data_IF_685997532990
#
_entry.id   IF_685997532990
#
_cell.length_a   1.000
_cell.length_b   1.000
_cell.length_c   1.000
_cell.angle_alpha   90.00
_cell.angle_beta   90.00
_cell.angle_gamma   90.00
#
_symmetry.space_group_name_H-M   'P 1'
#
loop_
_entity.id
_entity.type
_entity.pdbx_description
1 polymer ?
#
# COMPACT_ATOMS: atom_id res chain seq x y z
N UNK A 1 -42.51 -71.13 -7.65
CA UNK A 1 -43.02 -69.90 -6.72
C UNK A 1 -42.03 -69.04 -6.83
N UNK A 2 -42.24 -67.71 -7.04
CA UNK A 2 -41.70 -66.69 -7.77
C UNK A 2 -41.84 -65.96 -6.55
N UNK A 3 -41.03 -65.74 -6.13
CA UNK A 3 -40.11 -64.74 -4.97
C UNK A 3 -40.40 -63.03 -5.94
N UNK A 4 -41.49 -62.53 -5.27
CA UNK A 4 -41.86 -61.53 -6.05
C UNK A 4 -41.16 -60.27 -4.64
N UNK A 5 -39.72 -59.74 -5.76
CA UNK A 5 -38.75 -59.17 -5.28
C UNK A 5 -39.62 -57.89 -5.30
N UNK A 6 -39.91 -57.17 -3.73
CA UNK A 6 -40.27 -56.16 -3.67
C UNK A 6 -39.15 -55.21 -4.06
N UNK A 7 -39.59 -54.59 -5.22
CA UNK A 7 -38.68 -53.37 -5.37
C UNK A 7 -38.12 -52.65 -5.14
N UNK A 8 -37.39 -51.89 -4.60
CA UNK A 8 -36.87 -50.85 -3.92
C UNK A 8 -37.77 -49.57 -4.32
N UNK A 9 -38.79 -49.36 -5.48
CA UNK A 9 -39.16 -48.46 -6.27
C UNK A 9 -40.37 -48.68 -5.57
N UNK A 10 -40.92 -49.30 -4.82
CA UNK A 10 -42.51 -49.54 -4.72
C UNK A 10 -42.41 -48.52 -3.41
N UNK A 11 -41.07 -47.83 -2.67
CA UNK A 11 -41.26 -46.78 -1.86
C UNK A 11 -41.98 -45.26 -2.19
N UNK A 12 -42.91 -45.30 -1.87
CA UNK A 12 -43.72 -43.62 -2.13
C UNK A 12 -43.04 -42.66 -2.40
N UNK A 13 -43.62 -42.39 -3.93
CA UNK A 13 -42.99 -40.95 -4.02
C UNK A 13 -42.65 -40.05 -3.47
N UNK A 14 -43.00 -39.68 -2.08
CA UNK A 14 -42.86 -38.45 -1.35
C UNK A 14 -41.77 -38.68 -0.77
N UNK A 15 -40.92 -40.26 -0.61
CA UNK A 15 -39.71 -39.93 0.17
C UNK A 15 -38.38 -39.98 -1.07
N UNK A 16 -38.69 -40.09 -2.52
CA UNK A 16 -37.75 -39.55 -3.22
C UNK A 16 -37.60 -37.89 -3.47
N UNK A 17 -38.18 -37.54 -3.06
CA UNK A 17 -38.69 -36.04 -3.50
C UNK A 17 -37.74 -35.54 -2.00
N UNK A 18 -38.00 -36.13 -0.92
CA UNK A 18 -37.49 -35.88 0.27
C UNK A 18 -35.84 -35.97 0.08
N UNK A 19 -35.29 -36.91 -0.28
CA UNK A 19 -34.30 -37.13 -0.41
C UNK A 19 -33.30 -35.86 -1.47
N UNK A 20 -34.17 -35.78 -2.71
CA UNK A 20 -33.62 -34.46 -3.31
C UNK A 20 -33.62 -33.31 -2.79
N UNK A 21 -34.85 -33.54 -2.06
CA UNK A 21 -34.56 -32.14 -1.34
C UNK A 21 -33.75 -31.58 -0.02
N UNK A 22 -33.39 -33.18 0.40
CA UNK A 22 -32.14 -32.90 1.59
C UNK A 22 -30.60 -32.84 0.57
N UNK A 23 -30.45 -33.34 -0.35
CA UNK A 23 -29.46 -33.10 -1.19
C UNK A 23 -29.22 -31.77 -1.52
N UNK A 24 -30.23 -30.94 -1.79
CA UNK A 24 -30.03 -29.72 -2.58
C UNK A 24 -30.02 -28.70 -1.32
N UNK A 25 -30.57 -29.31 0.25
CA UNK A 25 -30.01 -28.48 1.44
C UNK A 25 -28.64 -28.84 1.57
N UNK A 26 -27.97 -29.72 1.34
CA UNK A 26 -26.70 -30.54 1.51
C UNK A 26 -26.13 -29.09 0.60
N UNK A 27 -26.11 -28.70 -0.47
CA UNK A 27 -25.59 -28.29 -1.73
C UNK A 27 -25.37 -26.87 -1.47
N UNK A 28 -26.42 -26.51 -0.64
CA UNK A 28 -27.05 -25.16 -0.91
C UNK A 28 -26.33 -24.77 1.05
N UNK A 29 -26.29 -25.07 2.07
CA UNK A 29 -25.21 -25.53 3.07
C UNK A 29 -23.58 -25.59 2.73
N UNK A 30 -23.39 -26.00 1.84
CA UNK A 30 -21.99 -26.47 1.02
C UNK A 30 -21.34 -24.65 0.49
N UNK A 31 -22.55 -24.54 -0.67
CA UNK A 31 -22.20 -23.10 -1.17
C UNK A 31 -22.33 -22.18 -0.51
N UNK A 32 -23.30 -21.96 0.60
CA UNK A 32 -23.30 -20.75 1.90
C UNK A 32 -22.02 -20.71 2.60
N UNK A 33 -21.45 -21.59 2.83
CA UNK A 33 -20.09 -21.89 3.73
C UNK A 33 -18.71 -21.43 2.91
N UNK A 34 -19.07 -21.53 1.07
CA UNK A 34 -17.64 -21.23 0.36
C UNK A 34 -18.41 -19.86 0.22
N UNK A 35 -19.06 -19.03 0.21
CA UNK A 35 -19.44 -17.67 0.33
C UNK A 35 -19.10 -16.70 1.66
N UNK A 36 -19.60 -17.50 2.77
CA UNK A 36 -18.76 -16.99 4.17
C UNK A 36 -17.37 -17.09 4.21
N UNK A 37 -16.44 -18.14 3.37
CA UNK A 37 -15.06 -18.26 3.73
C UNK A 37 -14.29 -17.11 2.69
N UNK A 38 -15.21 -16.55 1.25
CA UNK A 38 -14.53 -15.81 0.62
C UNK A 38 -14.88 -14.47 1.42
N UNK A 39 -15.46 -14.35 1.26
CA UNK A 39 -16.36 -12.87 1.89
C UNK A 39 -15.39 -12.62 2.93
N UNK A 40 -15.17 -13.54 4.40
CA UNK A 40 -14.08 -13.36 5.36
C UNK A 40 -12.60 -13.03 4.63
N UNK A 41 -12.32 -14.13 3.88
CA UNK A 41 -11.00 -13.86 2.97
C UNK A 41 -10.83 -12.42 2.36
N UNK A 42 -11.88 -11.57 1.54
CA UNK A 42 -11.73 -10.61 1.23
C UNK A 42 -11.83 -9.20 1.93
N UNK A 43 -12.50 -9.59 3.09
CA UNK A 43 -12.29 -8.48 4.17
C UNK A 43 -11.21 -8.78 4.71
N UNK A 44 -10.78 -9.47 5.14
CA UNK A 44 -9.18 -9.89 5.44
C UNK A 44 -8.35 -8.98 4.32
N UNK A 45 -8.09 -9.00 3.84
CA UNK A 45 -7.51 -8.52 1.83
C UNK A 45 -7.52 -6.79 2.08
N UNK A 46 -8.66 -6.47 2.14
CA UNK A 46 -8.85 -5.34 2.41
C UNK A 46 -8.39 -4.23 3.22
N UNK A 47 -8.43 -4.91 4.56
CA UNK A 47 -7.84 -4.50 5.53
C UNK A 47 -6.30 -4.39 5.67
N UNK A 48 -5.55 -5.06 5.06
CA UNK A 48 -4.45 -5.35 5.07
C UNK A 48 -4.20 -4.08 4.30
N UNK A 49 -4.80 -4.10 2.77
CA UNK A 49 -4.34 -2.80 1.53
C UNK A 49 -4.36 -1.55 2.53
N UNK A 50 -5.55 -1.38 3.11
CA UNK A 50 -6.04 0.12 3.91
C UNK A 50 -4.74 0.06 4.74
N UNK A 51 -4.44 -0.92 5.74
CA UNK A 51 -3.01 -1.21 6.85
C UNK A 51 -1.84 -0.74 6.09
N UNK A 52 -1.23 -1.52 5.24
CA UNK A 52 -0.38 -0.67 3.84
C UNK A 52 -0.51 0.81 3.73
N UNK A 53 -1.32 1.45 3.28
CA UNK A 53 -1.83 2.39 2.39
C UNK A 53 -1.19 3.39 3.43
N UNK A 54 -2.22 3.71 4.88
CA UNK A 54 -2.24 4.50 6.23
C UNK A 54 -0.48 4.75 6.73
N UNK A 55 0.30 3.45 6.10
CA UNK A 55 1.69 3.50 7.24
C UNK A 55 2.39 4.55 5.76
N UNK A 56 2.36 3.93 4.65
CA UNK A 56 2.56 4.99 3.68
C UNK A 56 2.37 6.23 3.39
N UNK A 57 1.30 7.27 3.87
CA UNK A 57 0.95 8.05 4.03
C UNK A 57 1.56 8.89 5.08
N UNK A 58 1.57 7.78 6.13
CA UNK A 58 2.53 8.50 7.50
C UNK A 58 3.96 8.85 7.47
N UNK A 59 4.63 7.77 6.67
CA UNK A 59 6.20 8.03 6.24
C UNK A 59 6.35 9.05 5.15
N UNK A 60 5.48 8.93 3.94
CA UNK A 60 5.54 10.12 3.21
C UNK A 60 5.11 11.45 4.13
N UNK A 61 4.12 12.25 4.50
CA UNK A 61 4.04 12.97 5.71
C UNK A 61 5.10 13.70 6.43
N UNK A 62 5.86 12.60 7.22
CA UNK A 62 6.72 12.37 8.39
C UNK A 62 8.15 13.08 7.17
N UNK A 63 8.27 12.32 6.40
CA UNK A 63 8.93 13.11 5.25
C UNK A 63 9.32 14.54 4.97
N UNK A 64 7.82 14.71 4.19
CA UNK A 64 7.57 16.36 3.96
C UNK A 64 7.68 17.07 5.20
N UNK A 65 7.48 16.26 6.65
CA UNK A 65 7.49 17.71 7.24
C UNK A 65 9.39 17.73 7.93
N UNK A 66 10.31 16.62 8.00
CA UNK A 66 11.39 16.60 7.94
C UNK A 66 12.26 17.22 7.34
N UNK A 67 11.96 17.58 5.79
CA UNK A 67 12.47 18.13 4.44
C UNK A 67 11.95 20.01 4.57
N UNK A 68 11.04 20.38 5.56
CA UNK A 68 9.96 21.28 5.43
C UNK A 68 10.85 22.35 6.84
N UNK A 69 11.59 21.54 8.06
CA UNK A 69 12.43 21.50 8.88
C UNK A 69 13.27 21.96 8.52
N UNK A 70 14.46 21.30 7.42
CA UNK A 70 15.12 20.77 6.90
C UNK A 70 15.72 22.36 6.15
N UNK A 71 14.50 22.92 5.03
CA UNK A 71 14.74 24.06 4.60
C UNK A 71 14.44 24.86 5.48
N UNK A 72 13.38 24.75 6.20
CA UNK A 72 13.81 26.59 7.12
C UNK A 72 15.46 26.48 7.91
N UNK A 73 15.82 25.70 8.12
CA UNK A 73 17.61 25.54 8.88
C UNK A 73 18.38 26.25 8.20
N UNK A 74 18.31 26.47 6.67
CA UNK A 74 19.31 26.76 5.71
C UNK A 74 19.38 27.79 5.45
N UNK A 75 21.02 28.67 4.73
CA UNK A 75 20.62 29.89 4.24
C UNK A 75 19.90 30.19 2.83
N UNK A 76 19.40 31.46 3.05
CA UNK A 76 18.54 31.83 2.28
C UNK A 76 19.13 31.77 0.77
N UNK A 77 20.62 32.25 0.47
CA UNK A 77 21.23 32.10 -0.79
C UNK A 77 20.63 30.34 -1.18
N UNK A 78 20.99 29.58 -0.38
CA UNK A 78 20.87 28.08 -0.46
C UNK A 78 19.67 27.55 -0.42
N UNK A 79 18.75 28.01 0.28
CA UNK A 79 17.32 28.17 0.26
C UNK A 79 16.49 28.18 -1.20
N UNK A 80 16.33 29.13 -1.74
CA UNK A 80 15.97 29.86 -2.78
C UNK A 80 16.67 28.79 -4.31
N UNK A 81 17.48 28.37 -4.21
CA UNK A 81 17.97 27.29 -5.01
C UNK A 81 17.03 26.16 -5.36
N UNK A 82 17.26 25.56 -3.80
CA UNK A 82 16.40 24.17 -3.60
C UNK A 82 15.42 24.13 -3.48
N UNK A 83 14.28 25.52 -2.98
CA UNK A 83 13.17 25.74 -2.90
C UNK A 83 12.06 25.53 -4.73
N UNK A 84 13.08 25.90 -5.89
CA UNK A 84 12.63 25.75 -7.13
C UNK A 84 12.03 24.17 -7.37
N UNK A 85 13.00 22.97 -6.57
CA UNK A 85 12.95 21.51 -6.56
C UNK A 85 11.59 20.55 -5.89
N UNK A 86 10.92 20.25 -6.30
CA UNK A 86 10.15 19.08 -5.25
C UNK A 86 11.13 18.03 -4.93
N UNK A 87 11.30 17.72 -3.55
CA UNK A 87 12.17 16.85 -3.14
C UNK A 87 11.44 16.05 -2.11
N UNK A 88 11.21 14.73 -2.58
CA UNK A 88 10.43 13.98 -2.07
C UNK A 88 11.58 12.63 -1.41
N UNK A 89 12.50 12.89 -1.03
CA UNK A 89 13.62 12.59 -0.52
C UNK A 89 14.72 13.02 0.28
N UNK A 90 14.95 12.99 1.76
CA UNK A 90 15.40 13.76 2.30
C UNK A 90 17.37 13.68 1.86
N UNK A 91 17.51 12.52 1.22
CA UNK A 91 18.84 11.94 0.63
C UNK A 91 19.03 12.80 -0.40
N UNK A 92 18.44 13.08 -1.31
CA UNK A 92 18.57 13.81 -2.75
C UNK A 92 18.64 14.94 -2.25
N UNK A 93 17.89 15.88 -1.10
CA UNK A 93 17.83 16.82 -0.68
C UNK A 93 19.04 17.46 -0.23
N UNK A 94 20.07 16.42 0.63
CA UNK A 94 21.23 16.78 1.44
C UNK A 94 22.17 16.87 1.02
N UNK A 95 21.99 15.61 -0.60
CA UNK A 95 23.47 15.66 -1.33
C UNK A 95 23.40 17.13 -2.66
N UNK A 96 21.80 17.50 -2.50
CA UNK A 96 22.04 18.97 -3.35
C UNK A 96 22.78 20.14 -2.18
N UNK A 97 22.22 20.08 -1.42
CA UNK A 97 22.70 21.41 -0.58
C UNK A 97 24.01 20.91 -0.36
N UNK A 98 24.68 20.10 -0.24
CA UNK A 98 26.18 19.59 0.28
C UNK A 98 26.99 20.05 -1.06
N UNK A 99 26.32 19.80 -2.48
CA UNK A 99 26.91 20.34 -3.63
C UNK A 99 27.22 22.13 -3.67
N UNK A 100 25.73 22.80 -3.00
CA UNK A 100 25.71 24.20 -3.18
C UNK A 100 26.87 25.05 -1.71
N UNK A 101 26.95 24.13 -1.02
CA UNK A 101 27.56 24.62 0.33
C UNK A 101 29.38 24.53 -0.78
N UNK A 102 29.60 23.45 -1.38
CA UNK A 102 30.56 22.85 -1.61
C UNK A 102 30.95 24.26 -2.63
N UNK A 103 30.06 24.30 -3.84
CA UNK A 103 30.32 25.89 -5.28
C UNK A 103 30.68 27.05 -4.26
N UNK A 104 29.58 27.17 -2.93
CA UNK A 104 29.51 28.80 -2.65
C UNK A 104 31.39 28.88 -1.62
N UNK A 105 31.43 27.90 -0.97
CA UNK A 105 32.73 27.93 -0.35
C UNK A 105 33.74 28.13 -1.72
N UNK A 106 33.86 27.88 -2.88
CA UNK A 106 34.92 27.95 -3.76
C UNK A 106 35.14 29.17 -4.33
N UNK A 107 33.39 30.13 -4.27
CA UNK A 107 33.18 31.81 -4.40
C UNK A 107 33.69 32.17 -3.92
N UNK A 108 33.39 32.31 -2.70
CA UNK A 108 34.28 33.01 -1.64
C UNK A 108 35.44 33.54 -1.74
N UNK A 109 36.11 32.32 -1.73
CA UNK A 109 37.64 32.47 -1.49
C UNK A 109 38.44 32.80 -3.06
N UNK A 110 37.67 33.70 -3.81
CA UNK A 110 38.40 34.29 -5.11
C UNK A 110 37.87 35.56 -4.88
N UNK A 111 37.58 36.29 -3.68
CA UNK A 111 37.10 37.28 -3.83
C UNK A 111 38.39 38.34 -2.68
N UNK A 112 39.73 37.89 -2.83
CA UNK A 112 40.77 38.74 -2.58
C UNK A 112 41.09 40.14 -4.23
N UNK A 113 41.10 41.21 -4.57
CA UNK A 113 41.26 42.03 -5.20
C UNK A 113 43.08 41.83 -4.68
N UNK A 114 44.13 40.90 -5.51
CA UNK A 114 45.72 41.31 -5.71
C UNK A 114 45.31 42.93 -5.84
N UNK A 115 45.56 44.47 -6.28
CA UNK A 115 45.60 44.94 -6.92
C UNK A 115 47.32 45.42 -7.26
N UNK A 116 47.60 45.43 -8.30
CA UNK A 116 49.05 45.05 -9.04
C UNK A 116 49.79 46.72 -8.43
N UNK A 117 50.86 46.50 -8.70
CA UNK A 117 51.79 47.56 -9.12
C UNK A 117 53.04 47.27 -9.88
N UNK A 118 53.22 47.83 -10.56
CA UNK A 118 54.61 47.88 -11.65
C UNK A 118 55.47 48.43 -11.00
#
# INVERSE_FOLDING_TARGET
MDSSSFNLEDLSPKLGLMMEHMKKVEEKHSMNAKIRSWSKKQEKEEEKKDGVTIIRAQIVESQEVTIAKFLCGLNRDIQDIIELHDYTSLSALVHQVFKFESQLMRHEKKSYPTTCSN
#
